data_IF_924313028855
#
_entry.id   IF_924313028855
#
_cell.length_a   1.000
_cell.length_b   1.000
_cell.length_c   1.000
_cell.angle_alpha   90.00
_cell.angle_beta   90.00
_cell.angle_gamma   90.00
#
_symmetry.space_group_name_H-M   'P 1'
#
loop_
_entity.id
_entity.type
_entity.pdbx_description
1 polymer ?
#
# COMPACT_ATOMS: atom_id res chain seq x y z
N UNK A 1 -13.27 -16.76 -24.56
CA UNK A 1 -12.24 -15.91 -24.05
C UNK A 1 -11.54 -16.98 -22.95
N UNK A 2 -11.42 -17.65 -22.38
CA UNK A 2 -11.12 -17.80 -20.64
C UNK A 2 -10.12 -16.91 -20.01
N UNK A 3 -10.23 -16.14 -19.26
CA UNK A 3 -9.68 -15.21 -18.68
C UNK A 3 -7.86 -16.06 -18.18
N UNK A 4 -6.79 -15.56 -18.71
CA UNK A 4 -5.50 -16.82 -18.25
C UNK A 4 -5.48 -16.37 -16.93
N UNK A 5 -5.80 -15.46 -16.21
CA UNK A 5 -5.46 -15.04 -14.82
C UNK A 5 -6.21 -16.56 -13.69
N UNK A 6 -7.17 -16.91 -14.35
CA UNK A 6 -8.09 -17.53 -13.30
C UNK A 6 -6.98 -18.85 -13.04
N UNK A 7 -6.97 -19.37 -11.66
CA UNK A 7 -7.17 -20.38 -11.06
C UNK A 7 -8.32 -21.30 -11.22
N UNK A 8 -8.41 -22.64 -11.78
CA UNK A 8 -9.45 -23.33 -11.95
C UNK A 8 -10.88 -22.70 -10.97
N UNK A 9 -11.41 -22.31 -11.22
CA UNK A 9 -12.79 -22.05 -10.39
C UNK A 9 -12.87 -19.91 -10.04
N UNK A 10 -11.18 -19.80 -10.29
CA UNK A 10 -11.51 -18.09 -9.28
C UNK A 10 -10.96 -17.27 -10.25
N UNK A 11 -12.01 -15.78 -10.43
CA UNK A 11 -12.31 -14.79 -11.23
C UNK A 11 -11.61 -13.34 -10.96
N UNK A 12 -11.13 -13.28 -11.87
CA UNK A 12 -10.70 -11.85 -11.52
C UNK A 12 -11.65 -10.70 -10.90
N UNK A 13 -12.82 -10.96 -10.97
CA UNK A 13 -14.04 -10.25 -9.70
C UNK A 13 -13.89 -10.98 -8.36
N UNK A 14 -13.59 -12.17 -8.12
CA UNK A 14 -12.71 -12.68 -6.73
C UNK A 14 -11.99 -12.03 -6.36
N UNK A 15 -10.48 -11.65 -6.99
CA UNK A 15 -9.32 -11.27 -6.80
C UNK A 15 -9.80 -9.74 -6.37
N UNK A 16 -10.43 -8.82 -7.54
CA UNK A 16 -10.93 -8.02 -6.84
C UNK A 16 -11.70 -7.64 -5.07
N UNK A 17 -12.75 -8.40 -5.43
CA UNK A 17 -13.33 -8.58 -4.20
C UNK A 17 -12.66 -9.28 -2.73
N UNK A 18 -11.49 -9.64 -3.05
CA UNK A 18 -10.71 -10.19 -1.76
C UNK A 18 -9.68 -8.80 -1.48
N UNK A 19 -9.07 -8.14 -2.71
CA UNK A 19 -7.60 -7.12 -2.25
C UNK A 19 -8.03 -5.92 -2.30
N UNK A 20 -9.15 -5.25 -2.90
CA UNK A 20 -9.47 -3.97 -3.21
C UNK A 20 -9.64 -2.77 -1.97
N UNK A 21 -10.25 -3.67 -0.87
CA UNK A 21 -9.90 -2.70 0.23
C UNK A 21 -8.29 -2.33 0.80
N UNK A 22 -7.72 -3.57 0.66
CA UNK A 22 -6.40 -3.41 1.00
C UNK A 22 -5.91 -2.56 0.45
N UNK A 23 -5.83 -2.86 -1.03
CA UNK A 23 -5.05 -1.13 -2.15
C UNK A 23 -5.18 -0.53 -1.88
N UNK A 24 -6.58 0.08 -1.94
CA UNK A 24 -7.41 1.37 -1.69
C UNK A 24 -7.25 1.85 -0.15
N UNK A 25 -6.53 0.87 0.99
CA UNK A 25 -6.33 1.75 1.98
C UNK A 25 -4.59 2.46 1.83
N UNK A 26 -3.86 1.42 1.28
CA UNK A 26 -2.79 1.97 0.60
C UNK A 26 -2.64 2.86 -0.24
N UNK A 27 -3.74 2.89 -1.42
CA UNK A 27 -3.56 4.49 -2.09
C UNK A 27 -3.89 5.46 -1.49
N UNK A 28 -5.01 5.39 -0.25
CA UNK A 28 -5.14 6.47 0.43
C UNK A 28 -4.04 6.96 0.92
N UNK A 29 -3.20 5.71 1.46
CA UNK A 29 -2.14 6.32 2.93
C UNK A 29 -1.02 7.38 1.46
N UNK A 30 -1.01 7.45 0.17
CA UNK A 30 -0.22 7.99 -0.53
C UNK A 30 -0.86 9.20 -1.15
N UNK A 31 -1.93 9.05 -1.34
CA UNK A 31 -2.43 10.12 -2.32
C UNK A 31 -3.39 10.95 -1.61
N UNK A 32 -3.78 10.43 -0.65
CA UNK A 32 -4.68 11.40 0.79
C UNK A 32 -5.92 12.51 -0.12
N UNK A 33 -6.40 11.43 -0.70
CA UNK A 33 -7.79 12.04 -1.32
C UNK A 33 -8.81 10.90 -2.33
N UNK A 34 -9.98 10.55 -2.11
CA UNK A 34 -10.43 9.78 -3.03
C UNK A 34 -10.42 9.17 -4.49
N UNK A 35 -10.37 10.40 -5.21
CA UNK A 35 -10.52 10.69 -6.37
C UNK A 35 -9.37 10.08 -7.12
N UNK A 36 -8.33 9.89 -6.09
CA UNK A 36 -6.46 9.61 -6.93
C UNK A 36 -6.77 8.12 -6.75
N UNK A 37 -7.01 8.16 -5.35
CA UNK A 37 -7.33 6.45 -4.41
C UNK A 37 -7.83 5.53 -5.87
N UNK A 38 -8.74 6.03 -5.69
CA UNK A 38 -10.03 5.32 -6.57
C UNK A 38 -9.36 5.06 -8.46
N UNK A 39 -8.49 6.34 -8.67
CA UNK A 39 -7.92 6.12 -10.12
C UNK A 39 -6.49 5.13 -9.93
N UNK A 40 -5.90 4.95 -8.65
CA UNK A 40 -4.67 4.14 -8.89
C UNK A 40 -5.56 2.62 -8.47
N UNK A 41 -6.70 2.62 -7.67
CA UNK A 41 -6.66 1.51 -7.74
C UNK A 41 -7.81 0.71 -9.34
N UNK A 42 -8.41 1.25 -9.76
CA UNK A 42 -8.47 1.00 -11.24
C UNK A 42 -7.27 0.78 -12.58
N UNK A 43 -6.56 1.34 -12.04
CA UNK A 43 -5.32 1.56 -13.01
C UNK A 43 -4.22 0.29 -12.71
N UNK A 44 -4.61 -0.69 -11.20
CA UNK A 44 -3.57 -1.52 -10.82
C UNK A 44 -4.67 -2.44 -11.05
N UNK A 45 -5.69 -2.73 -11.40
CA UNK A 45 -6.81 -4.24 -11.81
C UNK A 45 -7.01 -3.97 -13.10
N UNK A 46 -6.22 -2.78 -14.05
CA UNK A 46 -6.41 -2.81 -15.34
C UNK A 46 -5.06 -2.93 -15.76
N UNK A 47 -3.97 -3.08 -14.98
CA UNK A 47 -2.63 -3.73 -14.97
C UNK A 47 -2.79 -5.06 -14.90
N UNK A 48 -3.13 -5.71 -13.90
CA UNK A 48 -3.40 -7.03 -13.40
C UNK A 48 -4.10 -8.02 -14.38
N UNK A 49 -5.30 -7.33 -14.98
CA UNK A 49 -6.25 -8.18 -16.42
C UNK A 49 -5.23 -7.67 -17.93
N UNK A 50 -4.53 -6.99 -17.91
CA UNK A 50 -3.85 -6.82 -19.01
C UNK A 50 -2.30 -8.31 -18.82
N UNK A 51 -1.89 -8.14 -17.68
CA UNK A 51 -0.77 -8.89 -17.37
C UNK A 51 -1.37 -10.68 -17.36
N UNK A 52 -1.97 -10.83 -17.55
CA UNK A 52 -2.49 -12.28 -18.02
C UNK A 52 -2.00 -13.64 -17.65
N UNK A 53 -1.32 -13.55 -16.73
CA UNK A 53 -0.14 -14.51 -16.19
C UNK A 53 -1.04 -15.30 -14.89
N UNK A 54 -0.39 -16.53 -14.79
CA UNK A 54 -0.99 -17.11 -13.57
C UNK A 54 0.38 -16.81 -12.64
N UNK A 55 -0.13 -16.99 -11.19
CA UNK A 55 0.20 -16.62 -10.35
C UNK A 55 0.80 -18.10 -9.28
N UNK A 56 2.15 -18.35 -9.39
CA UNK A 56 2.26 -19.51 -8.29
C UNK A 56 1.69 -19.62 -7.83
N UNK A 57 1.60 -18.55 -6.52
CA UNK A 57 0.35 -19.15 -5.72
C UNK A 57 -0.23 -17.47 -4.76
N UNK A 58 -1.56 -17.76 -4.10
CA UNK A 58 -1.99 -16.51 -3.64
C UNK A 58 -1.19 -15.31 -3.32
N UNK A 59 -0.35 -15.28 -2.47
CA UNK A 59 1.05 -14.95 -1.51
C UNK A 59 1.60 -14.11 -2.66
N UNK A 60 1.85 -14.87 -3.67
CA UNK A 60 2.66 -14.30 -4.87
C UNK A 60 1.68 -13.07 -5.46
N UNK A 61 -0.05 -13.38 -5.72
CA UNK A 61 -0.78 -12.33 -6.38
C UNK A 61 -0.89 -11.14 -5.46
N UNK A 62 -0.77 -11.43 -4.20
CA UNK A 62 -1.09 -10.35 -3.08
C UNK A 62 0.23 -9.46 -3.34
N UNK A 63 1.18 -9.92 -3.12
CA UNK A 63 2.18 -9.42 -3.12
C UNK A 63 2.38 -8.52 -4.52
N UNK A 64 2.23 -8.86 -5.45
CA UNK A 64 2.44 -8.09 -6.93
C UNK A 64 1.74 -6.91 -6.85
N UNK A 65 0.73 -7.48 -6.71
CA UNK A 65 -0.93 -6.02 -6.61
C UNK A 65 -0.17 -5.30 -5.98
N UNK A 66 -0.15 -5.80 -4.49
CA UNK A 66 0.44 -4.44 -3.70
C UNK A 66 1.51 -3.49 -4.20
N UNK A 67 3.09 -4.34 -4.82
CA UNK A 67 3.74 -3.45 -5.20
C UNK A 67 3.52 -2.93 -5.91
N UNK A 68 2.86 -3.29 -7.14
CA UNK A 68 2.15 -2.43 -8.42
C UNK A 68 1.26 -1.53 -7.89
N UNK A 69 0.56 -1.56 -7.21
CA UNK A 69 -0.73 -0.16 -6.52
C UNK A 69 0.41 1.18 -5.88
N UNK A 70 1.86 0.46 -4.89
CA UNK A 70 2.65 1.55 -4.62
C UNK A 70 3.32 1.74 -5.98
N UNK A 71 3.96 1.18 -6.59
CA UNK A 71 4.24 1.82 -8.11
C UNK A 71 3.23 3.05 -8.65
N UNK A 72 2.60 2.96 -8.74
CA UNK A 72 1.35 3.56 -9.34
C UNK A 72 1.37 4.74 -8.55
N UNK A 73 1.10 4.34 -6.81
CA UNK A 73 0.87 6.20 -6.56
C UNK A 73 2.06 6.52 -6.56
N UNK A 74 3.17 6.06 -6.24
CA UNK A 74 4.79 6.78 -6.61
C UNK A 74 4.33 7.62 -7.50
N UNK A 75 4.29 7.08 -8.73
CA UNK A 75 4.41 7.50 -10.08
C UNK A 75 3.44 8.72 -10.25
N UNK A 76 2.32 8.40 -9.95
CA UNK A 76 1.24 9.41 -9.86
C UNK A 76 1.83 10.90 -9.41
N UNK A 77 1.98 10.62 -7.98
CA UNK A 77 2.92 11.59 -7.37
C UNK A 77 4.39 12.38 -7.77
N UNK A 78 4.87 11.46 -8.56
CA UNK A 78 6.02 12.51 -9.09
C UNK A 78 5.52 12.76 -10.18
N UNK A 79 4.78 12.12 -11.16
CA UNK A 79 3.86 13.08 -12.29
C UNK A 79 3.13 14.46 -11.70
N UNK A 80 2.60 14.29 -10.92
CA UNK A 80 2.21 15.83 -10.19
C UNK A 80 3.20 16.99 -9.73
N UNK A 81 4.64 16.37 -9.19
CA UNK A 81 5.56 17.59 -8.57
C UNK A 81 6.22 17.80 -10.38
N UNK A 82 6.31 17.09 -10.94
CA UNK A 82 6.71 18.00 -12.45
C UNK A 82 5.96 18.32 -13.24
N UNK A 83 4.62 18.70 -13.01
CA UNK A 83 3.39 19.28 -13.52
C UNK A 83 3.38 20.70 -12.28
N UNK A 84 3.80 20.70 -11.60
CA UNK A 84 3.79 21.92 -10.76
C UNK A 84 4.42 23.71 -10.89
N UNK A 85 4.50 23.54 -12.28
CA UNK A 85 4.65 25.06 -13.23
C UNK A 85 3.08 25.30 -13.47
N UNK A 86 2.36 24.56 -13.44
CA UNK A 86 1.01 25.11 -13.65
C UNK A 86 0.36 25.38 -11.79
N UNK A 87 0.40 26.99 -11.66
CA UNK A 87 -0.62 27.22 -10.63
C UNK A 87 -1.76 26.15 -9.94
N UNK A 88 -1.96 26.60 -9.41
CA UNK A 88 -3.61 26.68 -8.20
C UNK A 88 -4.30 25.20 -8.32
N UNK A 89 -3.77 23.90 -7.87
CA UNK A 89 -4.34 23.45 -6.98
C UNK A 89 -3.76 23.01 -6.06
N UNK A 90 -3.55 23.31 -4.91
CA UNK A 90 -3.28 22.75 -3.47
C UNK A 90 -4.79 21.88 -3.36
N UNK A 91 -5.32 20.94 -3.51
CA UNK A 91 -5.68 20.29 -2.79
C UNK A 91 -5.73 20.32 -1.11
N UNK A 92 -6.75 21.07 -0.82
CA UNK A 92 -6.53 21.12 0.34
C UNK A 92 -6.19 19.66 1.33
N UNK A 93 -4.91 19.48 1.73
CA UNK A 93 -4.65 18.39 2.22
C UNK A 93 -6.51 17.50 2.78
N UNK A 94 -7.12 16.99 1.89
CA UNK A 94 -7.96 15.96 2.24
C UNK A 94 -7.89 15.69 3.58
N UNK A 95 -8.92 16.10 4.49
CA UNK A 95 -9.07 15.32 5.56
C UNK A 95 -8.96 14.00 5.27
N UNK A 96 -8.81 13.37 5.95
CA UNK A 96 -8.46 11.55 5.95
C UNK A 96 -10.07 11.49 5.79
N UNK A 97 -10.60 10.38 5.54
CA UNK A 97 -11.75 10.42 4.99
C UNK A 97 -12.80 9.80 6.82
N UNK A 98 -13.47 10.56 7.37
CA UNK A 98 -14.29 10.35 8.70
C UNK A 98 -14.50 9.35 9.51
N UNK A 99 -13.63 8.36 8.45
CA UNK A 99 -13.84 6.89 9.33
C UNK A 99 -12.49 5.97 9.75
N UNK A 100 -11.05 6.89 9.49
CA UNK A 100 -9.64 6.19 9.12
C UNK A 100 -9.28 6.72 11.14
N UNK A 101 -9.19 5.23 11.59
CA UNK A 101 -8.73 5.13 12.69
C UNK A 101 -7.46 6.18 12.85
N UNK A 102 -7.31 6.25 14.06
CA UNK A 102 -6.02 7.75 14.49
C UNK A 102 -4.61 6.85 13.75
N UNK A 103 -4.53 5.55 14.01
CA UNK A 103 -3.17 4.93 13.14
C UNK A 103 -3.11 5.11 11.86
N UNK A 104 -4.30 5.14 11.13
CA UNK A 104 -4.11 5.08 9.75
C UNK A 104 -3.57 6.42 9.61
N UNK A 105 -4.51 7.86 10.27
CA UNK A 105 -4.26 9.11 9.95
C UNK A 105 -2.72 9.59 10.43
N UNK A 106 -1.67 8.85 11.47
CA UNK A 106 -0.50 9.12 12.06
C UNK A 106 0.36 8.10 10.54
N UNK A 107 0.00 6.98 10.19
CA UNK A 107 0.66 6.56 9.03
C UNK A 107 0.67 7.28 7.97
N UNK A 108 -0.01 8.37 7.43
CA UNK A 108 -0.55 9.48 6.35
C UNK A 108 0.62 9.91 6.33
N UNK A 109 0.96 10.48 7.70
CA UNK A 109 2.18 11.82 8.13
C UNK A 109 4.06 10.78 7.82
N UNK A 110 3.72 9.97 7.64
CA UNK A 110 5.03 9.46 7.60
C UNK A 110 5.56 9.79 6.08
N UNK A 111 6.84 9.18 6.10
CA UNK A 111 7.76 9.25 4.36
C UNK A 111 7.26 8.61 3.65
N UNK A 112 6.67 8.02 2.51
CA UNK A 112 6.54 7.12 1.65
C UNK A 112 7.00 5.83 1.89
N UNK A 113 8.62 5.66 2.31
CA UNK A 113 9.28 4.77 2.58
C UNK A 113 9.15 3.60 3.40
N UNK A 114 7.85 4.47 4.65
CA UNK A 114 7.58 3.86 5.62
C UNK A 114 6.35 3.53 5.83
N UNK A 115 5.95 3.90 5.12
CA UNK A 115 4.42 3.29 4.94
C UNK A 115 3.68 2.43 4.61
N UNK A 116 3.80 2.22 3.17
CA UNK A 116 4.14 0.02 3.01
C UNK A 116 4.48 -0.76 4.04
N UNK A 117 6.09 -1.05 4.55
CA UNK A 117 6.31 -1.75 5.52
C UNK A 117 5.49 -1.44 7.02
N UNK A 118 4.85 -0.40 7.40
CA UNK A 118 4.15 -0.35 8.37
C UNK A 118 3.03 -1.32 8.30
N UNK A 119 1.74 -0.26 7.13
CA UNK A 119 0.40 -0.96 6.90
C UNK A 119 0.69 -2.19 6.76
N UNK A 120 1.58 -3.27 5.90
CA UNK A 120 1.55 -4.32 5.91
C UNK A 120 1.55 -5.32 7.37
N UNK A 121 2.89 -4.57 8.31
CA UNK A 121 3.14 -5.48 9.56
C UNK A 121 1.78 -5.43 10.15
N UNK A 122 1.37 -3.78 10.65
CA UNK A 122 0.55 -3.79 11.29
C UNK A 122 -1.11 -4.17 11.26
N UNK A 123 -1.51 -4.16 10.09
CA UNK A 123 -2.82 -4.30 9.70
C UNK A 123 -2.93 -5.68 8.84
N UNK A 124 -2.10 -5.41 8.24
CA UNK A 124 -2.12 -6.89 7.55
C UNK A 124 -1.46 -8.42 8.06
N UNK A 125 -0.76 -7.87 9.03
CA UNK A 125 -0.22 -9.20 10.21
C UNK A 125 0.54 -9.84 9.36
N UNK A 126 1.42 -9.45 8.47
CA UNK A 126 2.63 -10.07 7.80
C UNK A 126 3.91 -9.89 8.57
N UNK A 127 5.00 -11.10 8.53
CA UNK A 127 6.38 -10.69 8.85
C UNK A 127 6.77 -10.24 8.42
N UNK A 128 8.41 -9.96 9.10
CA UNK A 128 9.55 -8.91 7.85
C UNK A 128 10.00 -9.72 6.86
N UNK A 129 9.78 -10.98 7.03
CA UNK A 129 10.06 -12.24 5.78
C UNK A 129 9.53 -11.37 4.26
N UNK A 130 7.73 -11.77 4.95
CA UNK A 130 7.36 -11.82 3.87
C UNK A 130 7.14 -10.37 3.01
N UNK A 131 6.98 -9.20 4.06
CA UNK A 131 7.06 -8.06 3.78
C UNK A 131 8.21 -8.04 2.55
N UNK A 132 9.44 -8.37 3.06
CA UNK A 132 10.94 -7.96 2.30
C UNK A 132 10.50 -8.89 0.74
N UNK A 133 10.18 -9.71 0.77
CA UNK A 133 10.09 -10.29 -0.65
C UNK A 133 8.88 -9.53 -1.16
N UNK A 134 7.82 -9.15 -0.50
CA UNK A 134 6.13 -8.13 -1.31
C UNK A 134 7.13 -6.93 -2.29
N UNK A 135 7.93 -6.61 -1.17
CA UNK A 135 8.36 -5.46 -1.25
C UNK A 135 9.87 -5.53 -2.63
N UNK A 136 10.11 -6.65 -2.03
CA UNK A 136 11.25 -6.61 -3.12
C UNK A 136 12.23 -5.65 -2.28
N UNK A 137 12.44 -5.92 -1.13
CA UNK A 137 13.50 -5.36 -0.47
C UNK A 137 14.41 -6.50 0.73
N UNK A 138 16.09 -5.88 1.24
CA UNK A 138 16.33 -7.21 2.15
C UNK A 138 15.42 -6.39 3.33
N UNK A 139 15.69 -7.95 4.06
CA UNK A 139 15.01 -7.67 5.47
C UNK A 139 15.59 -6.79 6.32
N UNK A 140 16.95 -6.79 6.22
CA UNK A 140 17.51 -5.60 6.90
C UNK A 140 17.18 -3.85 7.15
N UNK A 141 16.89 -3.88 5.55
CA UNK A 141 16.36 -2.56 5.30
C UNK A 141 14.68 -2.37 5.65
N UNK A 142 14.12 -4.13 5.61
CA UNK A 142 12.30 -3.66 6.27
C UNK A 142 12.72 -3.29 7.61
N UNK A 143 13.28 -4.20 8.68
CA UNK A 143 13.41 -3.96 10.08
C UNK A 143 14.17 -2.41 10.38
N UNK A 144 14.94 -2.05 9.79
CA UNK A 144 15.53 -0.65 9.62
C UNK A 144 14.12 0.22 9.48
N UNK A 145 13.37 0.05 8.08
CA UNK A 145 12.07 1.35 7.83
C UNK A 145 11.56 0.54 9.26
N UNK A 146 10.84 -0.30 9.47
CA UNK A 146 9.95 -0.49 10.41
C UNK A 146 10.38 0.20 12.12
N UNK A 147 11.64 0.23 12.61
CA UNK A 147 12.02 0.72 13.58
C UNK A 147 12.05 2.08 13.22
N UNK A 148 12.13 2.88 12.44
CA UNK A 148 12.33 4.42 12.39
C UNK A 148 10.49 4.65 11.99
N UNK A 149 9.91 3.98 11.59
CA UNK A 149 8.52 4.38 11.64
C UNK A 149 7.79 4.22 13.03
N UNK A 150 8.11 3.23 13.51
CA UNK A 150 7.84 3.01 15.13
C UNK A 150 8.22 4.13 16.26
N UNK A 151 9.64 4.48 15.59
CA UNK A 151 9.99 5.59 16.73
C UNK A 151 9.53 7.10 16.17
N UNK A 152 9.06 7.50 14.97
CA UNK A 152 8.02 8.65 14.35
C UNK A 152 6.58 8.51 15.17
N UNK A 153 6.22 7.42 14.64
CA UNK A 153 4.79 7.31 15.72
C UNK A 153 4.76 7.48 16.63
N UNK A 154 5.40 6.86 17.81
CA UNK A 154 6.09 7.12 19.02
C UNK A 154 6.24 8.73 19.66
N UNK A 155 6.58 9.51 18.87
CA UNK A 155 7.10 11.16 19.16
C UNK A 155 5.69 11.88 18.56
N UNK A 156 4.93 11.70 18.00
CA UNK A 156 3.92 11.94 17.40
C UNK A 156 2.96 11.52 18.72
N UNK A 157 2.23 10.34 18.83
CA UNK A 157 1.35 9.86 19.35
C UNK A 157 1.43 9.11 20.72
N UNK A 158 2.47 9.45 21.49
CA UNK A 158 2.89 9.50 23.06
C UNK A 158 2.47 7.93 23.54
N UNK A 159 2.26 7.33 22.25
CA UNK A 159 1.54 5.71 23.28
C UNK A 159 2.45 4.78 23.53
N UNK A 160 2.19 3.49 24.04
CA UNK A 160 3.24 2.85 24.45
C UNK A 160 3.61 2.23 23.66
N UNK A 161 4.40 1.36 23.66
CA UNK A 161 4.69 0.15 22.38
C UNK A 161 4.36 -1.05 22.47
N UNK A 162 3.64 -1.50 21.42
CA UNK A 162 3.15 -2.76 20.96
C UNK A 162 4.13 -3.75 21.25
N UNK A 163 4.21 -4.58 22.77
CA UNK A 163 5.28 -5.66 22.96
C UNK A 163 5.08 -6.78 21.94
N UNK A 164 4.95 -6.74 20.67
CA UNK A 164 5.15 -7.96 19.56
C UNK A 164 6.18 -7.48 19.76
N UNK A 165 7.51 -8.86 20.30
CA UNK A 165 8.84 -8.77 20.47
C UNK A 165 8.49 -9.57 18.62
N UNK A 166 9.53 -8.64 18.11
CA UNK A 166 10.13 -9.27 16.75
C UNK A 166 11.20 -11.13 17.00
N UNK A 167 10.38 -12.01 16.90
CA UNK A 167 10.62 -13.42 17.13
C UNK A 167 11.27 -13.56 15.39
N UNK A 168 12.50 -13.69 15.99
CA UNK A 168 13.24 -14.49 14.94
C UNK A 168 12.52 -15.23 13.48
#
# INVERSE_FOLDING_TARGET
MADPSARPGRTARDVYLEHAQTLYRIAVSYMRNAPDSEDALQECFVRYLRRGALFADPGHEKGWLILTIINICRDMLKSRARGHDCLEDHPELAAPPAETDDLLSAVFALPDRYKAPLYLYYYDGYTVKEIAEMLRLPVNTVNTRLARAKKQLKLEWGGKPDDRETND
#
